data_IF_441769261442
#
_entry.id   IF_441769261442
#
_cell.length_a   1.000
_cell.length_b   1.000
_cell.length_c   1.000
_cell.angle_alpha   90.00
_cell.angle_beta   90.00
_cell.angle_gamma   90.00
#
_symmetry.space_group_name_H-M   'P 1'
#
loop_
_entity.id
_entity.type
_entity.pdbx_description
1 polymer ?
#
# COMPACT_ATOMS: atom_id res chain seq x y z
N UNK A 1 -3.36 -24.65 2.39
CA UNK A 1 -3.04 -22.86 1.95
C UNK A 1 -3.57 -21.97 3.59
N UNK A 2 -4.94 -21.95 3.75
CA UNK A 2 -5.03 -21.74 5.00
C UNK A 2 -4.48 -21.79 5.85
N UNK A 3 -4.82 -22.92 6.49
CA UNK A 3 -4.05 -23.60 7.23
C UNK A 3 -2.99 -23.43 7.46
N UNK A 4 -1.69 -23.07 6.62
CA UNK A 4 -0.43 -23.32 6.41
C UNK A 4 -0.46 -21.77 7.52
N UNK A 5 -0.33 -20.74 6.56
CA UNK A 5 -0.82 -19.35 7.18
C UNK A 5 -1.12 -19.30 8.88
N UNK A 6 -2.10 -19.85 8.94
CA UNK A 6 -2.36 -19.66 10.00
C UNK A 6 -1.47 -20.71 11.05
N UNK A 7 -1.01 -21.72 10.55
CA UNK A 7 0.56 -22.64 11.55
C UNK A 7 1.41 -21.09 11.62
N UNK A 8 1.81 -20.56 10.41
CA UNK A 8 2.93 -19.43 10.42
C UNK A 8 2.56 -18.59 11.46
N UNK A 9 1.31 -18.12 11.22
CA UNK A 9 0.85 -16.42 12.27
C UNK A 9 1.31 -17.44 13.78
N UNK A 10 0.78 -18.76 14.27
CA UNK A 10 0.83 -19.14 15.16
C UNK A 10 2.71 -19.29 15.74
N UNK A 11 3.09 -19.77 14.58
CA UNK A 11 4.35 -20.02 14.84
C UNK A 11 5.57 -18.82 15.21
N UNK A 12 4.96 -17.55 14.56
CA UNK A 12 5.37 -16.25 14.52
C UNK A 12 5.37 -15.78 15.50
N UNK A 13 3.65 -16.01 16.49
CA UNK A 13 3.36 -14.83 17.40
C UNK A 13 3.73 -16.05 18.79
N UNK A 14 3.16 -16.78 18.39
CA UNK A 14 3.43 -17.86 19.57
C UNK A 14 4.90 -18.56 20.28
N UNK A 15 5.87 -19.01 19.21
CA UNK A 15 7.45 -19.25 19.10
C UNK A 15 7.95 -18.24 19.40
N UNK A 16 8.25 -17.11 18.61
CA UNK A 16 8.86 -15.88 18.33
C UNK A 16 8.08 -15.03 19.12
N UNK A 17 6.97 -14.73 19.63
CA UNK A 17 7.08 -13.67 20.11
C UNK A 17 6.70 -12.30 19.25
N UNK A 18 6.76 -12.22 17.60
CA UNK A 18 6.94 -12.00 16.66
C UNK A 18 5.49 -10.83 16.54
N UNK A 19 5.45 -9.42 16.97
CA UNK A 19 4.33 -8.77 16.53
C UNK A 19 4.30 -8.90 14.64
N UNK A 20 2.96 -9.09 14.19
CA UNK A 20 3.01 -9.01 12.89
C UNK A 20 3.02 -7.79 12.52
N UNK A 21 2.39 -6.99 13.42
CA UNK A 21 2.59 -5.17 13.11
C UNK A 21 3.88 -4.85 13.36
N UNK A 22 3.94 -4.21 11.89
CA UNK A 22 5.33 -3.54 11.72
C UNK A 22 5.63 -2.45 12.62
N UNK A 23 6.76 -2.37 13.35
CA UNK A 23 6.77 -1.13 13.90
C UNK A 23 8.24 -0.28 13.39
N UNK A 24 8.75 0.55 13.76
CA UNK A 24 9.75 1.01 13.57
C UNK A 24 10.63 0.35 14.51
N UNK A 25 12.07 0.14 13.47
CA UNK A 25 13.12 -0.78 14.37
C UNK A 25 13.19 -2.19 13.87
N UNK A 26 11.84 -2.55 13.86
CA UNK A 26 12.17 -3.94 13.30
C UNK A 26 12.42 -4.65 11.85
N UNK A 27 12.89 -6.07 12.32
CA UNK A 27 13.29 -6.54 10.89
C UNK A 27 12.23 -6.36 10.03
N UNK A 28 12.14 -6.64 8.80
CA UNK A 28 11.52 -6.81 7.75
C UNK A 28 11.75 -8.41 7.38
N UNK A 29 10.78 -9.01 7.37
CA UNK A 29 10.65 -10.38 6.71
C UNK A 29 10.86 -10.82 5.70
N UNK A 30 11.00 -11.49 5.15
CA UNK A 30 11.33 -11.30 3.34
C UNK A 30 9.47 -12.47 2.85
N UNK A 31 9.32 -11.35 1.51
CA UNK A 31 8.07 -11.66 0.97
C UNK A 31 7.91 -13.20 0.83
N UNK A 32 7.01 -13.90 0.69
CA UNK A 32 6.46 -15.11 0.55
C UNK A 32 5.56 -14.99 -0.66
N UNK A 33 6.60 -15.59 -1.57
CA UNK A 33 5.96 -15.32 -3.36
C UNK A 33 4.40 -16.02 -3.45
N UNK A 34 4.95 -17.45 -3.07
CA UNK A 34 3.34 -18.34 -3.43
C UNK A 34 2.36 -18.45 -2.30
N UNK A 35 2.67 -17.21 -1.33
CA UNK A 35 1.00 -17.07 -0.84
C UNK A 35 0.54 -16.05 -1.31
N UNK A 36 -0.80 -15.86 -0.69
CA UNK A 36 -1.84 -14.85 -0.52
C UNK A 36 -1.35 -13.72 0.10
N UNK A 37 -1.69 -12.24 -0.27
CA UNK A 37 -1.82 -11.49 0.24
C UNK A 37 -3.00 -10.77 1.48
N UNK A 38 -2.66 -10.31 2.19
CA UNK A 38 -3.50 -9.79 3.65
C UNK A 38 -3.57 -8.57 3.61
N UNK A 39 -4.52 -7.43 4.19
CA UNK A 39 -4.53 -5.89 4.35
C UNK A 39 -4.77 -6.00 5.59
N UNK A 40 -4.34 -4.99 6.33
CA UNK A 40 -4.12 -4.14 7.77
C UNK A 40 -4.30 -3.13 7.05
N UNK A 41 -5.38 -2.19 8.08
CA UNK A 41 -5.60 -0.66 7.70
C UNK A 41 -5.27 -0.24 8.76
N UNK A 42 -4.11 -0.47 9.80
CA UNK A 42 -3.82 0.03 11.51
C UNK A 42 -3.11 1.47 11.11
N UNK A 43 -2.73 1.41 9.84
CA UNK A 43 -1.93 2.67 9.21
C UNK A 43 -2.73 3.92 8.98
N UNK A 44 -3.88 2.98 8.40
CA UNK A 44 -4.96 3.80 7.08
C UNK A 44 -5.30 5.52 7.85
N UNK A 45 -5.67 5.98 9.14
CA UNK A 45 -5.52 7.14 9.65
C UNK A 45 -4.38 8.10 10.17
N UNK A 46 -3.07 7.51 9.91
CA UNK A 46 -1.75 8.15 10.91
C UNK A 46 -1.35 9.29 9.73
N UNK A 47 -2.10 9.81 8.83
CA UNK A 47 -2.41 10.95 7.48
C UNK A 47 -3.44 11.56 8.06
N UNK A 48 -2.95 13.08 7.96
CA UNK A 48 -3.85 14.31 8.05
C UNK A 48 -3.53 14.88 6.98
N UNK A 49 -2.63 14.94 6.28
CA UNK A 49 -2.66 15.32 4.94
C UNK A 49 -3.33 15.18 3.96
N UNK A 50 -3.61 15.82 3.04
CA UNK A 50 -4.05 15.41 1.38
C UNK A 50 -4.27 14.48 0.87
N UNK A 51 -3.09 13.27 1.50
CA UNK A 51 -3.04 12.37 1.15
C UNK A 51 -3.72 11.31 1.77
N UNK A 52 -4.86 11.85 2.97
CA UNK A 52 -5.58 11.19 3.87
C UNK A 52 -6.65 10.38 2.96
N UNK A 53 -7.37 9.26 3.52
CA UNK A 53 -8.36 8.77 3.26
C UNK A 53 -9.83 8.87 3.76
N UNK A 54 -9.52 10.23 4.41
CA UNK A 54 -10.61 11.16 4.93
C UNK A 54 -10.57 12.18 4.01
N UNK A 55 -9.85 12.51 2.87
CA UNK A 55 -10.10 13.29 1.52
C UNK A 55 -11.43 13.19 0.90
N UNK A 56 -12.54 14.15 1.20
CA UNK A 56 -13.51 13.97 0.10
C UNK A 56 -13.57 13.46 -1.47
N UNK A 57 -12.32 13.69 -2.14
CA UNK A 57 -12.13 13.06 -3.74
C UNK A 57 -12.08 11.22 -3.27
N UNK A 58 -11.87 10.83 -2.29
CA UNK A 58 -11.89 9.53 -2.38
C UNK A 58 -13.52 9.00 -2.26
N UNK A 59 -14.15 9.63 -1.43
CA UNK A 59 -15.88 9.82 -1.74
C UNK A 59 -16.57 10.41 -3.05
N UNK A 60 -16.03 10.48 -3.75
CA UNK A 60 -16.94 11.52 -5.11
C UNK A 60 -17.06 10.77 -6.09
N UNK A 61 -17.74 10.60 -7.34
CA UNK A 61 -18.36 9.93 -7.89
C UNK A 61 -17.36 10.87 -9.45
N UNK A 62 -16.42 10.70 -9.55
CA UNK A 62 -15.51 11.43 -10.31
C UNK A 62 -14.68 10.14 -11.50
N UNK A 63 -15.36 9.10 -11.91
CA UNK A 63 -14.19 7.84 -12.50
C UNK A 63 -14.90 8.07 -13.87
N UNK A 64 -14.60 8.21 -14.87
CA UNK A 64 -14.66 8.02 -16.22
C UNK A 64 -14.53 6.76 -16.52
N UNK A 65 -13.93 5.70 -16.06
CA UNK A 65 -14.15 4.12 -16.54
C UNK A 65 -14.58 3.36 -16.00
N UNK A 66 -15.52 4.09 -14.67
CA UNK A 66 -16.40 3.84 -13.60
C UNK A 66 -17.35 4.07 -13.09
N UNK A 67 -18.39 3.96 -14.10
CA UNK A 67 -19.71 4.98 -13.99
C UNK A 67 -20.42 4.81 -12.64
N UNK A 68 -20.54 6.45 -12.24
CA UNK A 68 -21.52 6.00 -10.63
C UNK A 68 -20.66 5.31 -9.23
N UNK A 69 -19.17 4.78 -9.23
CA UNK A 69 -18.38 4.40 -8.55
C UNK A 69 -17.69 5.57 -8.13
N UNK A 70 -17.08 5.27 -6.79
CA UNK A 70 -16.70 6.14 -5.99
C UNK A 70 -14.67 5.45 -6.17
N UNK A 71 -13.70 6.35 -5.51
CA UNK A 71 -12.19 5.65 -5.64
C UNK A 71 -12.18 4.71 -4.31
N UNK A 72 -13.55 4.78 -3.41
CA UNK A 72 -13.23 4.03 -2.25
C UNK A 72 -13.88 2.50 -2.72
N UNK A 73 -14.91 2.69 -3.40
CA UNK A 73 -15.86 1.45 -3.90
C UNK A 73 -14.69 0.28 -4.52
N UNK A 74 -13.65 1.53 -5.61
CA UNK A 74 -12.65 0.39 -6.47
C UNK A 74 -11.84 0.04 -5.75
N UNK A 75 -11.34 0.80 -5.37
CA UNK A 75 -10.23 0.41 -3.87
C UNK A 75 -10.28 -1.09 -3.43
N UNK A 76 -11.80 -0.85 -2.41
CA UNK A 76 -12.12 -2.59 -2.14
C UNK A 76 -12.69 -3.71 -3.05
N UNK A 77 -12.79 -3.32 -4.21
CA UNK A 77 -12.50 -4.34 -5.39
C UNK A 77 -11.46 -4.86 -6.17
N UNK A 78 -9.99 -4.12 -5.83
CA UNK A 78 -9.20 -4.10 -5.72
C UNK A 78 -8.10 -4.85 -4.77
N UNK A 79 -8.34 -4.27 -3.67
CA UNK A 79 -8.12 -5.09 -2.48
C UNK A 79 -8.38 -6.25 -2.61
N UNK A 80 -9.33 -6.67 -2.48
CA UNK A 80 -10.13 -8.31 -2.38
C UNK A 80 -9.60 -8.92 -3.64
N UNK A 81 -9.58 -8.41 -5.32
CA UNK A 81 -8.61 -9.26 -6.12
C UNK A 81 -7.51 -9.60 -5.81
N UNK A 82 -6.56 -8.59 -5.33
CA UNK A 82 -5.26 -8.98 -4.91
C UNK A 82 -5.12 -9.75 -3.74
N UNK A 83 -5.93 -9.67 -3.05
CA UNK A 83 -5.67 -10.52 -1.92
C UNK A 83 -6.43 -12.13 -2.18
N UNK A 84 -7.28 -11.73 -2.87
CA UNK A 84 -8.03 -13.32 -3.46
C UNK A 84 -6.32 -14.13 -4.63
N UNK A 85 -5.58 -13.32 -4.49
CA UNK A 85 -4.60 -13.81 -5.23
C UNK A 85 -3.24 -14.06 -4.92
N UNK A 86 -2.08 -15.25 -5.32
CA UNK A 86 -1.06 -15.32 -4.77
C UNK A 86 -0.05 -14.19 -5.11
N UNK A 87 1.09 -13.75 -4.18
CA UNK A 87 1.77 -12.59 -4.18
C UNK A 87 3.12 -12.82 -5.79
N UNK A 88 3.17 -14.04 -6.31
CA UNK A 88 4.27 -13.92 -7.34
C UNK A 88 2.87 -13.46 -8.62
N UNK A 89 1.61 -13.75 -8.15
CA UNK A 89 0.77 -13.65 -9.71
C UNK A 89 0.33 -12.24 -10.06
N UNK A 90 0.34 -11.86 -8.56
CA UNK A 90 -0.06 -10.07 -8.23
C UNK A 90 0.74 -9.19 -8.49
N UNK A 91 2.34 -9.79 -8.51
CA UNK A 91 3.64 -8.76 -8.73
C UNK A 91 4.02 -8.92 -10.16
N UNK A 92 3.09 -9.91 -11.00
CA UNK A 92 3.42 -9.67 -12.74
C UNK A 92 2.15 -8.80 -13.58
N UNK A 93 1.06 -8.67 -12.60
CA UNK A 93 -0.17 -7.23 -12.51
C UNK A 93 0.37 -6.27 -12.11
N UNK A 94 1.77 -5.62 -13.38
CA UNK A 94 1.84 -4.36 -13.13
C UNK A 94 0.56 -3.27 -13.38
N UNK A 95 -0.56 -3.88 -13.95
CA UNK A 95 -1.51 -2.39 -14.30
C UNK A 95 -2.17 -2.18 -12.85
N UNK A 96 -2.34 -2.74 -12.28
CA UNK A 96 -2.92 -3.46 -10.99
C UNK A 96 -2.55 -2.80 -9.85
N UNK A 97 -1.37 -3.40 -9.44
CA UNK A 97 0.17 -3.58 -8.41
C UNK A 97 1.26 -3.50 -8.83
N UNK A 98 2.23 -2.57 -8.11
CA UNK A 98 3.44 -2.41 -8.53
C UNK A 98 4.33 -2.25 -6.96
N UNK A 99 5.23 -3.11 -7.19
CA UNK A 99 6.48 -2.94 -6.37
C UNK A 99 7.55 -1.43 -6.27
N UNK A 100 6.95 -0.41 -5.84
CA UNK A 100 7.88 0.65 -5.66
C UNK A 100 8.64 1.26 -4.69
N UNK A 101 10.23 1.84 -5.59
CA UNK A 101 11.08 2.08 -4.96
C UNK A 101 10.79 3.38 -4.24
N UNK A 102 11.44 3.91 -2.95
CA UNK A 102 11.32 5.31 -2.76
C UNK A 102 12.20 6.46 -3.22
N UNK A 103 10.76 7.27 -3.58
CA UNK A 103 11.56 8.58 -4.53
C UNK A 103 11.76 9.59 -2.96
N UNK A 104 12.47 10.80 -3.66
CA UNK A 104 12.15 11.85 -2.47
C UNK A 104 10.92 12.29 -1.96
N UNK A 105 10.21 12.75 -2.60
CA UNK A 105 8.73 12.99 -2.16
C UNK A 105 8.15 11.68 -1.21
N UNK A 106 8.19 10.90 -1.26
CA UNK A 106 7.95 9.55 -0.48
C UNK A 106 8.39 9.41 0.90
N UNK A 107 9.83 9.57 0.94
CA UNK A 107 10.40 9.64 1.96
C UNK A 107 9.92 10.74 2.68
N UNK A 108 9.56 12.08 2.18
CA UNK A 108 9.15 13.25 3.11
C UNK A 108 7.61 12.80 3.63
N UNK A 109 6.89 12.48 3.24
CA UNK A 109 5.40 11.85 3.66
C UNK A 109 5.82 10.66 4.78
N UNK A 110 6.68 9.67 4.65
CA UNK A 110 6.43 8.84 4.86
C UNK A 110 7.16 9.32 6.62
N UNK A 111 8.35 10.41 6.38
CA UNK A 111 9.00 11.09 7.86
C UNK A 111 7.68 11.60 8.55
N UNK A 112 6.92 12.43 7.88
CA UNK A 112 5.85 12.77 8.45
C UNK A 112 4.62 12.21 9.16
N UNK A 113 4.75 10.98 8.88
CA UNK A 113 3.47 9.80 9.25
C UNK A 113 4.52 9.32 10.83
N UNK A 114 5.32 8.57 10.19
CA UNK A 114 6.28 7.90 10.93
C UNK A 114 7.86 8.48 11.91
N UNK A 115 7.51 9.71 11.70
CA UNK A 115 8.60 10.76 12.32
C UNK A 115 9.88 10.04 12.62
N UNK A 116 10.47 9.34 11.67
CA UNK A 116 11.64 8.72 11.26
C UNK A 116 12.75 9.44 10.43
N UNK A 117 13.80 9.64 11.36
CA UNK A 117 14.93 10.68 10.51
C UNK A 117 15.50 9.87 9.51
N UNK A 118 15.27 7.97 9.38
CA UNK A 118 16.02 7.32 8.23
C UNK A 118 15.80 5.84 8.59
N UNK A 119 15.35 4.99 7.31
CA UNK A 119 15.41 3.77 7.22
C UNK A 119 16.56 2.96 6.91
N UNK A 120 17.24 2.05 7.64
CA UNK A 120 18.36 1.38 7.17
C UNK A 120 17.65 0.32 5.93
N UNK A 121 18.26 -0.33 5.33
CA UNK A 121 18.21 -0.53 4.36
C UNK A 121 17.29 -2.24 4.94
N UNK A 122 17.67 -2.71 5.69
CA UNK A 122 17.33 -4.23 6.71
C UNK A 122 15.89 -3.85 6.99
N UNK A 123 15.33 -2.49 7.34
CA UNK A 123 14.43 -2.51 7.72
C UNK A 123 13.36 -1.46 6.93
N UNK A 124 13.78 -1.20 6.33
CA UNK A 124 13.03 -0.66 4.73
C UNK A 124 11.98 -1.81 4.15
N UNK A 125 10.66 -1.64 3.97
CA UNK A 125 9.30 -2.46 3.90
C UNK A 125 9.60 -2.79 2.11
N UNK A 126 9.16 -3.53 1.86
CA UNK A 126 8.85 -3.10 -0.10
C UNK A 126 7.74 -2.56 0.28
N UNK A 127 7.53 -1.15 -0.46
CA UNK A 127 6.75 -0.15 -0.51
C UNK A 127 5.56 -0.89 -2.43
N UNK A 128 4.69 -0.30 -1.84
CA UNK A 128 3.64 -1.08 -3.03
C UNK A 128 3.06 0.05 -3.46
N UNK A 129 2.14 0.12 -4.51
CA UNK A 129 1.29 1.39 -5.38
C UNK A 129 -0.28 0.03 -5.84
N UNK A 130 -1.51 0.73 -5.46
CA UNK A 130 -2.44 0.29 -6.11
C UNK A 130 -2.77 1.19 -7.25
N UNK A 131 -3.11 0.74 -8.72
CA UNK A 131 -3.87 1.60 -9.26
C UNK A 131 -5.61 1.71 -9.33
N UNK A 132 -6.01 2.16 -9.47
CA UNK A 132 -7.41 2.66 -9.31
C UNK A 132 -7.77 2.71 -10.43
N UNK A 133 -7.49 3.62 -11.56
CA UNK A 133 -7.86 3.29 -12.97
C UNK A 133 -9.38 4.12 -13.06
N UNK A 134 -9.60 5.28 -11.86
CA UNK A 134 -10.62 6.06 -12.09
C UNK A 134 -10.79 7.16 -13.35
N UNK A 135 -9.85 7.35 -13.94
CA UNK A 135 -9.39 9.25 -14.98
C UNK A 135 -10.00 10.51 -14.30
N UNK A 136 -9.56 11.13 -13.33
CA UNK A 136 -10.47 12.24 -13.20
C UNK A 136 -10.64 13.03 -14.22
N UNK A 137 -10.94 13.35 -15.11
CA UNK A 137 -11.49 14.56 -15.84
C UNK A 137 -10.61 15.24 -17.29
N UNK A 138 -8.79 14.96 -16.72
CA UNK A 138 -7.71 15.49 -17.18
C UNK A 138 -6.44 14.83 -16.37
N UNK A 139 -6.55 14.56 -15.50
CA UNK A 139 -5.79 13.97 -14.97
C UNK A 139 -5.14 12.15 -14.51
N UNK A 140 -4.43 11.69 -14.38
CA UNK A 140 -3.69 10.37 -14.39
C UNK A 140 -4.76 9.98 -12.98
N UNK A 141 -5.24 8.44 -13.30
CA UNK A 141 -5.62 7.37 -11.95
C UNK A 141 -5.04 7.25 -10.87
N UNK A 142 -5.68 7.99 -9.82
CA UNK A 142 -5.66 7.91 -8.43
C UNK A 142 -4.69 6.20 -7.80
N UNK A 143 -3.73 6.88 -6.94
CA UNK A 143 -3.28 5.59 -6.90
C UNK A 143 -3.27 5.61 -5.07
N UNK A 144 -3.11 4.50 -4.54
CA UNK A 144 -3.08 3.90 -2.71
C UNK A 144 -1.81 3.13 -2.90
N UNK A 145 -1.15 3.96 -1.87
CA UNK A 145 0.47 3.47 -1.39
C UNK A 145 0.28 2.80 0.09
N UNK A 146 1.02 1.97 -0.09
CA UNK A 146 1.48 0.85 1.52
C UNK A 146 2.48 0.54 1.52
N UNK A 147 2.83 -0.31 1.86
CA UNK A 147 3.97 -1.35 1.91
C UNK A 147 3.39 -2.90 2.37
N UNK A 148 4.58 -3.76 2.49
CA UNK A 148 4.62 -5.79 2.09
C UNK A 148 4.98 -5.65 3.93
N UNK A 149 4.80 -5.92 4.93
CA UNK A 149 5.36 -6.19 5.96
C UNK A 149 5.47 -7.78 6.48
N UNK A 150 5.40 -8.20 7.86
CA UNK A 150 5.50 -9.75 7.88
C UNK A 150 4.55 -10.35 7.28
N UNK A 151 4.43 -12.02 7.16
CA UNK A 151 3.76 -12.28 6.39
C UNK A 151 2.48 -12.13 5.35
N UNK A 152 3.16 -11.40 4.75
CA UNK A 152 2.61 -10.69 3.82
C UNK A 152 1.45 -9.89 3.27
N UNK A 153 1.37 -9.20 4.79
CA UNK A 153 0.12 -8.47 5.27
C UNK A 153 0.89 -7.03 4.44
N UNK A 154 -0.12 -6.40 3.28
CA UNK A 154 -0.19 -5.00 3.39
C UNK A 154 -0.68 -4.19 4.33
N UNK A 155 0.09 -2.79 4.24
CA UNK A 155 -0.38 -2.32 5.22
C UNK A 155 -0.62 -0.67 4.56
N UNK A 156 -1.68 -0.27 4.42
CA UNK A 156 -2.31 0.82 3.81
C UNK A 156 -1.91 2.18 4.35
N UNK A 157 -1.27 3.02 3.27
CA UNK A 157 -0.63 4.75 4.40
C UNK A 157 -1.50 6.06 3.35
N UNK A 158 -0.85 5.97 2.19
CA UNK A 158 -1.84 7.08 1.54
C UNK A 158 -2.61 6.73 0.46
N UNK A 159 -3.27 7.94 -0.02
CA UNK A 159 -4.41 8.22 -1.00
C UNK A 159 -3.53 9.14 -1.63
N UNK A 160 -3.39 8.82 -3.43
CA UNK A 160 -2.40 9.92 -3.94
C UNK A 160 -3.07 10.68 -5.07
N UNK A 161 -4.57 11.52 -4.80
CA UNK A 161 -5.87 11.16 -6.09
C UNK A 161 -5.33 12.18 -7.02
N UNK A 162 -3.69 12.79 -7.02
CA UNK A 162 -3.56 13.79 -8.29
C UNK A 162 -2.04 13.64 -8.42
N UNK A 163 -1.24 12.35 -8.22
CA UNK A 163 0.02 11.89 -8.39
C UNK A 163 1.17 13.19 -7.96
N UNK A 164 0.78 13.66 -7.10
CA UNK A 164 1.84 14.53 -5.99
C UNK A 164 2.96 13.74 -5.45
N UNK A 165 2.91 12.40 -5.06
CA UNK A 165 3.75 11.86 -4.41
C UNK A 165 4.95 11.42 -5.49
N UNK A 166 4.49 11.13 -7.03
CA UNK A 166 5.55 10.68 -7.85
C UNK A 166 5.11 11.14 -8.89
N UNK A 167 5.44 12.50 -9.11
CA UNK A 167 5.64 13.61 -9.38
C UNK A 167 6.70 13.32 -10.42
N UNK A 168 6.34 13.31 -11.81
CA UNK A 168 7.11 12.86 -12.73
C UNK A 168 6.84 14.71 -13.60
N UNK A 169 6.72 15.53 -13.53
CA UNK A 169 5.92 17.15 -14.00
C UNK A 169 6.62 18.04 -13.10
N UNK A 170 7.64 17.75 -11.80
CA UNK A 170 8.34 18.74 -11.78
C UNK A 170 9.70 18.77 -12.47
N UNK A 171 9.95 20.02 -13.42
CA UNK A 171 11.24 20.19 -14.29
C UNK A 171 12.73 19.87 -13.15
N UNK A 172 13.36 19.25 -13.40
CA UNK A 172 14.80 19.66 -12.66
C UNK A 172 15.00 20.93 -12.87
N UNK A 173 14.96 21.56 -11.70
CA UNK A 173 15.65 23.21 -11.77
C UNK A 173 17.37 22.68 -11.61
#
# INVERSE_FOLDING_TARGET
MLDEIHQQIKDLTEFDGIDLKVKHGDEILPVIEKSSLFISYDYLLNDDSEFSFNSENFYEKHSEFHDNRTDYQIYFDKVKSICSTRFDTVKQDTFNFKVVSLNKNFREVLKNVYDVSGFKAEQTPAFIEILLYTNKKTNRAPRVFGFLGNANVIYILFYDPFHKIFDATKPKL
#
